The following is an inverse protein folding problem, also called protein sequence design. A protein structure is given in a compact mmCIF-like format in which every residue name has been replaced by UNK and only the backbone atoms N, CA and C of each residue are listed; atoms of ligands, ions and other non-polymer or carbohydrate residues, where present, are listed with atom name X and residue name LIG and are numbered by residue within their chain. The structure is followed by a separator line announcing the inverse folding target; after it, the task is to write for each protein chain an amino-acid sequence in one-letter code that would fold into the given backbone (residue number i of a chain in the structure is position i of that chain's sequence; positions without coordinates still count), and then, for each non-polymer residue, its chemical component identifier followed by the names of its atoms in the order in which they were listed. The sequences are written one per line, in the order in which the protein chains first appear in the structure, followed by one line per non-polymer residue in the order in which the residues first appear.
data_IF_044461433135
#
_entry.id   IF_044461433135
#
_cell.length_a   1.000
_cell.length_b   1.000
_cell.length_c   1.000
_cell.angle_alpha   90.00
_cell.angle_beta   90.00
_cell.angle_gamma   90.00
#
_symmetry.space_group_name_H-M   'P 1'
#
loop_
_entity.id
_entity.type
_entity.pdbx_description
1 polymer ?
#
# COMPACT_ATOMS: atom_id res chain seq x y z
N UNK A 1 33.88 34.15 3.24
CA UNK A 1 34.20 35.54 2.39
C UNK A 1 32.83 36.58 2.17
N UNK A 2 33.07 37.41 2.95
CA UNK A 2 32.13 39.01 3.00
C UNK A 2 32.09 39.71 1.94
N UNK A 3 30.83 39.26 1.03
CA UNK A 3 30.98 40.59 0.17
C UNK A 3 30.51 42.30 0.56
N UNK A 4 31.35 42.77 0.08
CA UNK A 4 30.68 44.18 0.66
C UNK A 4 30.72 45.17 -0.39
N UNK A 5 29.22 45.31 -0.73
CA UNK A 5 28.38 45.55 -2.07
C UNK A 5 28.21 46.96 -1.68
N UNK A 6 29.09 48.40 -2.09
CA UNK A 6 28.68 49.60 -2.11
C UNK A 6 27.81 50.12 -3.72
N UNK A 7 26.42 50.13 -3.08
CA UNK A 7 25.73 50.63 -4.25
C UNK A 7 25.37 52.27 -4.47
N UNK A 8 25.72 52.61 -5.53
CA UNK A 8 25.75 54.19 -6.16
C UNK A 8 24.92 54.77 -6.28
N UNK A 9 23.39 55.01 -5.73
CA UNK A 9 22.54 55.69 -6.40
C UNK A 9 22.75 56.52 -7.03
N UNK A 10 23.02 56.43 -8.80
CA UNK A 10 22.31 58.23 -9.40
C UNK A 10 21.30 58.14 -9.53
N UNK A 11 20.27 59.51 -8.82
CA UNK A 11 19.63 59.91 -9.32
C UNK A 11 19.58 61.33 -9.82
N UNK A 12 19.75 61.87 -11.20
CA UNK A 12 19.29 63.49 -10.91
C UNK A 12 18.24 63.76 -10.59
N UNK A 13 18.54 65.28 -9.94
CA UNK A 13 17.45 65.97 -9.22
C UNK A 13 17.93 66.26 -7.87
N UNK A 14 18.36 68.17 -7.97
CA UNK A 14 18.73 68.72 -6.78
C UNK A 14 17.29 68.57 -5.61
N UNK A 15 18.34 68.30 -4.37
CA UNK A 15 18.11 68.68 -3.10
C UNK A 15 18.59 68.76 -2.01
N UNK A 16 19.65 69.07 -1.29
CA UNK A 16 20.48 68.88 0.35
C UNK A 16 20.76 67.27 -0.12
N UNK A 17 22.43 67.66 0.27
CA UNK A 17 23.39 66.44 0.24
C UNK A 17 23.57 66.28 1.58
N UNK A 18 22.90 65.18 1.76
CA UNK A 18 23.07 63.81 2.83
C UNK A 18 24.04 63.14 2.25
N UNK A 19 24.94 62.75 2.87
CA UNK A 19 26.26 61.54 1.99
C UNK A 19 25.98 60.57 2.92
N UNK A 20 24.40 60.03 3.20
CA UNK A 20 24.18 58.77 4.12
C UNK A 20 24.55 57.57 3.50
N UNK A 21 25.56 57.05 3.37
CA UNK A 21 26.06 56.07 2.96
C UNK A 21 25.44 54.92 3.91
N UNK A 22 24.29 53.64 3.98
CA UNK A 22 24.13 52.79 5.01
C UNK A 22 25.22 52.41 4.85
N UNK A 23 26.02 51.16 5.25
CA UNK A 23 27.17 49.70 5.71
C UNK A 23 26.00 49.10 5.90
N UNK A 24 25.50 48.10 3.90
CA UNK A 24 24.52 47.05 4.22
C UNK A 24 25.88 45.88 4.35
N UNK A 25 25.96 45.12 5.47
CA UNK A 25 26.39 44.05 5.09
C UNK A 25 25.68 43.02 5.16
N UNK A 26 25.83 42.68 4.03
CA UNK A 26 25.07 41.29 3.77
C UNK A 26 25.91 40.06 4.31
N UNK A 27 25.54 39.54 5.26
CA UNK A 27 26.10 38.69 6.00
C UNK A 27 25.11 37.62 5.88
N UNK A 28 25.82 36.02 5.55
CA UNK A 28 24.60 35.04 6.07
C UNK A 28 24.27 35.27 7.21
N UNK A 29 22.88 35.38 7.40
CA UNK A 29 22.52 36.15 8.52
C UNK A 29 22.18 34.72 9.75
N UNK A 30 22.83 33.42 8.96
CA UNK A 30 22.02 32.16 9.63
C UNK A 30 23.70 31.86 10.24
N UNK A 31 23.63 31.33 11.76
CA UNK A 31 25.00 30.61 12.15
C UNK A 31 25.09 29.33 11.41
N UNK A 32 26.53 28.46 11.90
CA UNK A 32 26.50 27.19 11.08
C UNK A 32 25.56 26.10 11.80
N UNK A 33 24.99 26.23 12.74
CA UNK A 33 23.80 25.52 13.30
C UNK A 33 22.43 25.93 12.54
N UNK A 34 22.20 26.95 12.55
CA UNK A 34 21.17 27.30 12.01
C UNK A 34 21.33 26.67 10.81
N UNK A 35 21.98 26.98 9.86
CA UNK A 35 22.39 26.28 7.99
C UNK A 35 22.29 24.90 8.31
N UNK A 36 22.46 24.06 9.61
CA UNK A 36 23.06 22.48 9.49
C UNK A 36 21.53 22.12 10.23
N UNK A 37 20.26 22.82 10.71
CA UNK A 37 19.03 22.63 10.87
C UNK A 37 18.36 22.52 9.43
N UNK A 38 18.42 23.65 9.19
CA UNK A 38 17.91 23.80 7.52
C UNK A 38 18.01 22.60 6.51
N UNK A 39 19.32 22.07 6.37
CA UNK A 39 20.02 20.93 5.38
C UNK A 39 18.83 19.90 6.13
N UNK A 40 19.12 19.58 7.73
CA UNK A 40 18.83 18.71 8.31
C UNK A 40 16.81 18.20 7.98
N UNK A 41 16.41 19.32 8.02
CA UNK A 41 14.66 19.75 7.81
C UNK A 41 14.52 19.37 6.53
N UNK A 42 15.42 19.55 5.54
CA UNK A 42 15.12 19.34 4.06
C UNK A 42 15.40 17.59 3.68
N UNK A 43 16.35 17.40 4.08
CA UNK A 43 16.49 15.57 4.05
C UNK A 43 15.23 15.11 5.31
N UNK A 44 15.18 15.68 6.06
CA UNK A 44 13.57 14.71 6.67
C UNK A 44 12.54 14.72 5.91
N UNK A 45 12.48 16.06 5.11
CA UNK A 45 10.78 16.06 4.42
C UNK A 45 11.41 15.16 2.60
N UNK A 46 12.55 15.24 2.61
CA UNK A 46 12.74 14.24 1.16
C UNK A 46 12.18 12.46 1.67
N UNK A 47 13.15 12.60 2.91
CA UNK A 47 12.91 11.00 3.28
C UNK A 47 11.72 10.93 3.82
N UNK A 48 10.78 11.81 4.40
CA UNK A 48 9.30 11.64 4.33
C UNK A 48 7.92 11.13 3.52
N UNK A 49 8.82 11.96 1.94
CA UNK A 49 8.07 12.02 0.87
C UNK A 49 8.18 10.68 0.15
N UNK A 50 9.50 10.63 -0.01
CA UNK A 50 9.68 9.43 -0.17
C UNK A 50 9.03 8.11 0.13
N UNK A 51 8.32 7.83 1.33
CA UNK A 51 7.80 6.75 2.19
C UNK A 51 6.34 7.19 1.95
N UNK A 52 5.99 8.64 1.63
CA UNK A 52 4.90 8.59 1.27
C UNK A 52 4.32 7.78 -0.36
N UNK A 53 5.25 7.95 -1.13
CA UNK A 53 5.03 7.39 -2.44
C UNK A 53 5.21 6.01 -2.39
N UNK A 54 6.12 5.70 -1.32
CA UNK A 54 6.02 3.64 -1.47
C UNK A 54 4.51 3.71 -0.64
N UNK A 55 4.04 3.85 0.51
CA UNK A 55 2.64 4.04 0.90
C UNK A 55 1.70 3.91 0.07
N UNK A 56 1.98 4.81 -1.55
CA UNK A 56 1.15 5.31 -2.29
C UNK A 56 1.10 4.03 -3.85
N UNK A 57 2.34 3.86 -3.28
CA UNK A 57 2.84 2.72 -4.82
C UNK A 57 1.83 0.91 -4.07
N UNK A 58 2.10 1.05 -2.72
CA UNK A 58 1.61 -0.02 -2.87
C UNK A 58 0.06 -0.36 -3.15
N UNK A 59 -0.82 0.36 -2.98
CA UNK A 59 -1.92 0.63 -3.51
C UNK A 59 -3.22 0.16 -2.36
N UNK A 60 -4.41 0.01 -2.83
CA UNK A 60 -5.54 -0.59 -2.39
C UNK A 60 -4.63 -2.36 -2.38
N UNK A 61 -5.52 -3.46 -1.17
CA UNK A 61 -5.01 -4.67 -1.71
C UNK A 61 -5.56 -5.32 -3.08
N UNK A 62 -4.32 -6.20 -3.28
CA UNK A 62 -4.60 -6.97 -4.36
C UNK A 62 -6.44 -7.98 -4.21
N UNK A 63 -7.34 -7.66 -5.15
CA UNK A 63 -8.13 -8.67 -5.12
C UNK A 63 -7.80 -10.32 -5.53
N UNK A 64 -7.99 -10.80 -4.90
CA UNK A 64 -8.56 -12.66 -5.67
C UNK A 64 -8.90 -12.45 -7.27
N UNK A 65 -8.43 -12.29 -8.11
CA UNK A 65 -8.20 -12.65 -9.27
C UNK A 65 -9.53 -14.25 -9.14
N UNK A 66 -10.97 -14.03 -9.33
CA UNK A 66 -11.74 -15.15 -9.45
C UNK A 66 -11.54 -15.74 -10.70
N UNK A 67 -11.18 -16.67 -10.75
CA UNK A 67 -11.27 -18.02 -12.38
C UNK A 67 -12.37 -17.44 -12.76
N UNK A 68 -12.24 -16.73 -13.66
CA UNK A 68 -13.31 -15.97 -14.57
C UNK A 68 -14.28 -17.86 -15.49
N UNK A 69 -15.91 -17.73 -14.77
CA UNK A 69 -16.39 -18.90 -15.01
C UNK A 69 -16.36 -19.42 -16.50
N UNK A 70 -15.61 -18.62 -17.15
CA UNK A 70 -14.92 -19.31 -18.81
C UNK A 70 -13.67 -20.53 -18.63
N UNK A 71 -12.56 -20.32 -17.77
CA UNK A 71 -12.11 -21.09 -17.65
C UNK A 71 -12.56 -22.74 -17.13
N UNK A 72 -13.57 -22.38 -16.17
CA UNK A 72 -14.41 -23.11 -16.00
C UNK A 72 -14.72 -24.19 -16.51
N UNK A 73 -15.24 -23.91 -17.54
CA UNK A 73 -16.46 -24.51 -18.82
C UNK A 73 -15.40 -25.02 -19.64
N UNK A 74 -14.27 -24.30 -20.22
CA UNK A 74 -13.68 -25.46 -20.74
C UNK A 74 -13.01 -26.69 -20.88
N UNK A 75 -12.76 -27.07 -19.27
CA UNK A 75 -12.17 -28.23 -18.93
C UNK A 75 -13.30 -29.08 -18.99
N UNK A 76 -14.93 -29.02 -18.69
CA UNK A 76 -15.65 -29.87 -18.56
C UNK A 76 -16.80 -30.02 -20.25
N UNK A 77 -16.17 -29.36 -20.88
CA UNK A 77 -16.72 -29.59 -22.12
C UNK A 77 -16.12 -30.55 -22.71
N UNK A 78 -15.01 -31.64 -23.12
CA UNK A 78 -14.47 -32.32 -23.15
C UNK A 78 -14.70 -33.55 -23.47
N UNK A 79 -15.52 -34.43 -21.72
CA UNK A 79 -16.18 -35.72 -21.79
C UNK A 79 -17.46 -35.94 -22.31
N UNK A 80 -18.02 -35.41 -22.38
CA UNK A 80 -19.97 -35.03 -22.53
C UNK A 80 -20.58 -35.64 -23.68
N UNK A 81 -19.71 -35.40 -25.05
CA UNK A 81 -19.67 -35.68 -26.58
C UNK A 81 -19.72 -36.95 -26.92
N UNK A 82 -19.02 -38.13 -25.80
CA UNK A 82 -19.08 -39.44 -26.57
C UNK A 82 -20.16 -40.45 -25.73
N UNK A 83 -21.11 -39.87 -25.04
CA UNK A 83 -21.87 -41.06 -24.39
C UNK A 83 -23.20 -40.91 -25.33
N UNK A 84 -23.48 -39.78 -26.16
CA UNK A 84 -24.59 -39.95 -26.97
C UNK A 84 -25.09 -40.86 -28.37
N UNK A 85 -23.89 -41.71 -28.41
CA UNK A 85 -23.85 -42.48 -30.01
C UNK A 85 -24.03 -44.17 -29.16
N UNK A 86 -24.74 -44.51 -28.31
CA UNK A 86 -25.35 -45.82 -28.56
C UNK A 86 -26.69 -45.88 -28.88
N UNK A 87 -27.43 -45.79 -29.75
CA UNK A 87 -28.36 -46.33 -30.43
C UNK A 87 -28.89 -47.86 -29.93
N UNK A 88 -29.35 -48.01 -29.38
CA UNK A 88 -30.05 -49.69 -28.86
C UNK A 88 -30.91 -50.07 -29.71
N UNK A 89 -30.71 -51.59 -30.35
CA UNK A 89 -31.65 -52.01 -31.74
C UNK A 89 -32.80 -52.63 -31.38
N UNK A 90 -34.04 -52.08 -32.17
CA UNK A 90 -35.44 -52.07 -31.80
C UNK A 90 -35.47 -53.95 -32.04
N UNK A 91 -35.72 -54.17 -30.57
CA UNK A 91 -36.49 -55.69 -30.43
C UNK A 91 -37.64 -55.92 -31.84
N UNK A 92 -37.16 -56.96 -32.95
CA UNK A 92 -38.55 -57.14 -33.59
C UNK A 92 -38.97 -58.45 -32.49
N UNK A 93 -40.24 -57.84 -32.81
CA UNK A 93 -41.86 -58.93 -32.17
C UNK A 93 -41.62 -60.51 -32.43
N UNK A 94 -41.39 -61.14 -32.21
CA UNK A 94 -41.47 -62.81 -32.67
C UNK A 94 -42.56 -63.10 -32.53
N UNK A 95 -43.64 -63.78 -33.57
CA UNK A 95 -44.76 -64.50 -32.76
C UNK A 95 -44.61 -65.76 -32.45
N UNK A 96 -45.78 -65.87 -31.43
CA UNK A 96 -45.74 -67.31 -31.00
C UNK A 96 -46.23 -68.47 -31.59
N UNK A 97 -45.71 -69.38 -32.03
CA UNK A 97 -46.12 -70.30 -32.11
C UNK A 97 -46.29 -71.02 -31.04
N UNK A 98 -47.61 -71.30 -30.58
CA UNK A 98 -47.92 -73.03 -30.23
C UNK A 98 -47.86 -74.07 -30.67
N UNK A 99 -46.92 -74.76 -29.65
CA UNK A 99 -47.10 -76.22 -30.62
C UNK A 99 -46.63 -76.96 -29.23
N UNK A 100 -48.05 -77.38 -29.09
CA UNK A 100 -48.40 -78.28 -27.72
C UNK A 100 -47.63 -79.42 -28.84
N UNK A 101 -46.70 -80.28 -27.73
CA UNK A 101 -46.12 -81.94 -28.40
C UNK A 101 -45.66 -82.03 -27.04
N UNK A 102 -46.74 -82.84 -26.41
CA UNK A 102 -45.95 -83.70 -25.53
C UNK A 102 -44.73 -84.69 -26.18
N UNK A 103 -43.96 -84.60 -25.72
CA UNK A 103 -42.73 -85.82 -26.38
C UNK A 103 -41.67 -85.39 -25.12
N UNK A 104 -41.55 -86.70 -24.29
CA UNK A 104 -40.61 -86.93 -23.34
C UNK A 104 -39.28 -86.08 -23.31
N UNK A 105 -38.80 -85.30 -22.46
CA UNK A 105 -37.94 -84.02 -22.17
C UNK A 105 -36.68 -84.89 -22.60
N UNK A 106 -35.68 -85.15 -23.33
CA UNK A 106 -34.25 -85.36 -23.77
C UNK A 106 -33.32 -84.65 -22.78
N UNK A 107 -33.18 -85.93 -22.15
CA UNK A 107 -32.16 -85.11 -20.81
C UNK A 107 -31.34 -84.34 -21.13
N UNK A 108 -30.55 -84.66 -22.42
CA UNK A 108 -29.34 -83.95 -22.97
C UNK A 108 -29.96 -82.31 -23.38
N UNK A 109 -30.75 -81.95 -23.42
CA UNK A 109 -31.49 -80.81 -24.33
C UNK A 109 -31.61 -80.32 -22.66
N UNK A 110 -32.26 -80.70 -21.66
CA UNK A 110 -32.59 -80.48 -20.43
C UNK A 110 -31.55 -79.94 -19.50
N UNK A 111 -29.77 -80.75 -19.62
CA UNK A 111 -28.96 -80.54 -19.36
C UNK A 111 -27.89 -79.32 -20.11
N UNK A 112 -28.32 -79.01 -21.14
CA UNK A 112 -27.20 -77.99 -22.22
C UNK A 112 -28.79 -76.87 -21.51
N UNK A 113 -29.93 -76.78 -21.37
CA UNK A 113 -30.55 -75.42 -20.91
C UNK A 113 -30.17 -74.98 -19.66
N UNK A 114 -29.66 -76.46 -18.71
CA UNK A 114 -29.36 -75.54 -17.36
C UNK A 114 -28.08 -75.38 -17.47
N UNK A 115 -27.22 -75.62 -18.53
CA UNK A 115 -25.82 -75.18 -18.62
C UNK A 115 -25.69 -74.04 -19.06
N UNK A 116 -26.63 -73.89 -20.45
CA UNK A 116 -26.70 -72.49 -20.76
C UNK A 116 -27.11 -71.11 -20.04
N UNK A 117 -28.40 -72.06 -18.86
CA UNK A 117 -28.63 -70.79 -17.90
C UNK A 117 -27.92 -70.92 -16.76
N UNK A 118 -26.80 -71.55 -16.69
CA UNK A 118 -26.31 -71.25 -15.44
C UNK A 118 -24.73 -69.92 -16.01
N UNK A 119 -24.88 -70.63 -16.96
CA UNK A 119 -23.52 -69.91 -18.13
C UNK A 119 -23.87 -68.23 -18.17
N UNK A 120 -25.38 -68.20 -18.48
CA UNK A 120 -26.15 -66.77 -18.95
C UNK A 120 -26.24 -66.37 -17.40
N UNK A 121 -26.87 -66.52 -16.60
CA UNK A 121 -26.90 -66.16 -14.92
C UNK A 121 -25.42 -65.86 -14.21
N UNK A 122 -24.68 -66.85 -14.57
CA UNK A 122 -22.87 -66.44 -13.90
C UNK A 122 -22.56 -65.49 -15.05
N UNK A 123 -22.60 -65.22 -16.56
CA UNK A 123 -21.77 -64.22 -16.58
C UNK A 123 -22.65 -62.79 -16.90
N UNK A 124 -24.32 -62.62 -16.15
CA UNK A 124 -25.30 -61.43 -15.62
C UNK A 124 -24.59 -60.93 -14.12
N UNK A 125 -24.08 -62.24 -13.25
CA UNK A 125 -23.81 -61.80 -12.03
C UNK A 125 -22.83 -60.97 -11.75
N UNK A 126 -21.50 -61.82 -12.81
CA UNK A 126 -20.78 -60.99 -12.71
C UNK A 126 -20.19 -59.49 -13.58
N UNK A 127 -21.01 -59.03 -14.79
CA UNK A 127 -21.58 -57.72 -15.32
C UNK A 127 -22.02 -57.20 -14.23
N UNK A 128 -23.00 -57.69 -13.02
CA UNK A 128 -23.43 -56.62 -12.26
C UNK A 128 -22.60 -56.34 -11.05
N UNK A 129 -21.69 -57.49 -10.57
CA UNK A 129 -20.72 -57.28 -10.17
C UNK A 129 -19.71 -56.33 -10.19
N UNK A 130 -19.19 -56.57 -11.67
CA UNK A 130 -18.28 -55.50 -12.22
C UNK A 130 -19.12 -54.36 -12.26
N UNK A 131 -20.18 -53.81 -12.95
CA UNK A 131 -20.77 -52.48 -13.09
C UNK A 131 -21.19 -51.96 -11.45
N UNK A 132 -21.11 -52.85 -9.97
CA UNK A 132 -20.70 -52.22 -9.05
C UNK A 132 -19.60 -51.55 -8.29
N UNK A 133 -18.48 -52.56 -9.12
CA UNK A 133 -17.11 -52.59 -8.81
C UNK A 133 -16.38 -51.37 -9.60
N UNK A 134 -16.78 -50.73 -10.74
CA UNK A 134 -16.94 -49.86 -11.62
C UNK A 134 -17.52 -48.59 -11.00
N UNK A 135 -18.55 -48.63 -10.72
CA UNK A 135 -19.06 -47.63 -9.96
C UNK A 135 -18.86 -46.84 -8.63
N UNK A 136 -18.60 -48.03 -7.41
CA UNK A 136 -17.50 -47.97 -6.38
C UNK A 136 -16.12 -47.22 -6.82
N UNK A 137 -15.70 -47.64 -7.91
CA UNK A 137 -14.48 -47.34 -7.97
C UNK A 137 -14.52 -45.47 -8.43
N UNK A 138 -15.57 -45.24 -9.20
CA UNK A 138 -15.74 -43.80 -9.70
C UNK A 138 -15.99 -43.14 -8.76
N UNK A 139 -16.89 -43.68 -7.75
CA UNK A 139 -17.50 -42.50 -6.31
C UNK A 139 -15.76 -42.66 -5.75
N UNK A 140 -14.92 -43.59 -5.69
CA UNK A 140 -13.86 -43.42 -5.01
C UNK A 140 -13.21 -41.95 -5.47
N UNK A 141 -12.85 -42.26 -7.16
CA UNK A 141 -12.32 -41.32 -7.81
C UNK A 141 -12.78 -39.93 -7.64
N UNK A 142 -13.95 -39.78 -7.71
CA UNK A 142 -14.86 -38.73 -7.62
C UNK A 142 -14.29 -37.85 -5.86
N UNK A 143 -14.14 -38.76 -4.86
CA UNK A 143 -14.32 -38.70 -3.56
C UNK A 143 -12.73 -37.65 -3.62
N UNK A 144 -11.93 -38.83 -4.00
CA UNK A 144 -9.81 -38.12 -4.22
C UNK A 144 -10.19 -37.05 -4.94
N UNK A 145 -10.75 -36.62 -6.17
CA UNK A 145 -11.10 -35.86 -6.71
C UNK A 145 -11.19 -34.35 -5.84
N UNK A 146 -12.72 -34.39 -4.99
CA UNK A 146 -13.23 -33.72 -4.43
C UNK A 146 -12.10 -32.89 -3.03
N UNK A 147 -11.63 -34.07 -2.31
CA UNK A 147 -10.63 -33.71 -1.29
C UNK A 147 -9.64 -32.95 -2.43
N UNK A 148 -9.11 -33.85 -3.45
CA UNK A 148 -7.79 -32.70 -3.93
C UNK A 148 -8.21 -31.28 -4.08
N UNK A 149 -9.26 -30.84 -4.78
CA UNK A 149 -9.89 -29.40 -4.97
C UNK A 149 -10.27 -28.88 -3.59
N UNK A 150 -10.59 -29.37 -2.47
CA UNK A 150 -10.95 -28.81 -1.37
C UNK A 150 -9.66 -28.15 -1.01
N UNK A 151 -8.64 -29.33 -1.04
CA UNK A 151 -6.78 -29.05 0.17
C UNK A 151 -6.20 -28.09 -0.74
N UNK A 152 -6.28 -27.64 -2.43
CA UNK A 152 -6.09 -26.53 -3.16
C UNK A 152 -6.95 -25.66 -2.75
N UNK A 153 -8.38 -25.37 -2.55
CA UNK A 153 -8.94 -24.51 -2.13
C UNK A 153 -8.07 -23.93 -0.99
N UNK A 154 -8.54 -24.29 -0.04
CA UNK A 154 -7.56 -24.51 1.74
C UNK A 154 -6.55 -23.83 1.51
N UNK A 155 -5.37 -24.09 0.76
CA UNK A 155 -4.01 -24.14 0.60
C UNK A 155 -3.91 -22.59 -0.08
N UNK A 156 -4.61 -22.36 -1.27
CA UNK A 156 -4.53 -20.86 -1.64
C UNK A 156 -5.36 -20.21 -0.94
N UNK A 157 -6.19 -20.54 -0.01
CA UNK A 157 -6.71 -19.42 0.86
C UNK A 157 -5.70 -18.85 1.80
N UNK A 158 -5.07 -19.89 2.62
CA UNK A 158 -4.04 -19.62 3.59
C UNK A 158 -2.69 -18.81 2.91
N UNK A 159 -2.06 -19.13 1.56
CA UNK A 159 -1.15 -18.49 0.89
C UNK A 159 -1.71 -16.94 0.95
N UNK A 160 -2.82 -16.96 0.65
CA UNK A 160 -3.90 -15.19 -0.02
C UNK A 160 -3.94 -14.62 1.56
N UNK A 161 -4.21 -15.51 2.91
CA UNK A 161 -4.20 -15.12 4.24
C UNK A 161 -3.00 -14.63 4.23
N UNK A 162 -1.77 -15.54 4.58
CA UNK A 162 -0.20 -15.13 4.44
C UNK A 162 0.23 -13.33 3.85
N UNK A 163 -0.44 -13.83 2.71
CA UNK A 163 0.05 -12.70 1.66
C UNK A 163 -0.36 -10.89 1.94
N UNK A 164 -1.94 -11.13 2.18
CA UNK A 164 -2.94 -10.26 2.58
C UNK A 164 -2.36 -9.44 4.36
N UNK A 165 -2.01 -10.67 5.28
CA UNK A 165 -1.11 -10.00 6.61
C UNK A 165 0.10 -9.38 6.38
N UNK A 166 0.89 -9.73 5.81
CA UNK A 166 2.25 -9.27 5.05
C UNK A 166 2.68 -7.92 4.62
N UNK A 167 1.21 -7.67 3.84
CA UNK A 167 1.33 -6.63 3.24
C UNK A 167 0.67 -5.51 3.97
N UNK A 168 -0.20 -5.82 5.20
CA UNK A 168 -0.89 -4.87 5.59
C UNK A 168 0.26 -4.81 6.82
N UNK A 169 0.77 -5.69 7.32
CA UNK A 169 2.47 -5.36 7.92
C UNK A 169 3.35 -4.37 7.94
N UNK A 170 3.37 -4.67 6.29
CA UNK A 170 4.72 -3.87 5.54
C UNK A 170 3.79 -2.12 5.25
N UNK A 171 2.15 -2.07 5.24
CA UNK A 171 1.59 -0.67 5.48
C UNK A 171 1.51 -0.23 6.41
N UNK A 172 1.65 -0.79 7.44
CA UNK A 172 1.69 -0.63 8.42
C UNK A 172 2.75 0.10 9.43
N UNK A 173 4.03 -0.42 9.42
CA UNK A 173 4.82 -0.09 9.18
C UNK A 173 5.75 0.98 8.41
N UNK A 174 5.04 1.17 7.35
CA UNK A 174 5.71 2.35 6.86
C UNK A 174 4.88 3.68 7.48
N UNK A 175 3.85 3.87 7.68
CA UNK A 175 2.61 4.69 8.18
C UNK A 175 3.22 4.99 9.31
N UNK A 176 3.49 4.04 10.39
CA UNK A 176 4.68 4.24 11.60
C UNK A 176 5.45 4.87 11.19
N UNK A 177 6.40 4.35 10.60
CA UNK A 177 7.73 5.57 9.85
C UNK A 177 7.78 6.56 9.45
N UNK A 178 6.36 7.07 9.13
CA UNK A 178 6.20 8.44 8.33
C UNK A 178 5.48 9.49 10.15
N UNK A 179 4.89 8.54 10.51
CA UNK A 179 4.40 9.51 11.54
C UNK A 179 5.45 9.55 12.49
N UNK A 180 6.71 9.17 12.69
CA UNK A 180 7.77 9.06 13.65
C UNK A 180 8.80 10.05 13.08
N UNK A 181 9.17 9.81 11.52
CA UNK A 181 9.30 11.27 10.51
C UNK A 181 8.45 12.45 11.07
N UNK A 182 7.35 12.38 11.30
CA UNK A 182 6.11 13.94 11.26
C UNK A 182 7.08 14.59 12.46
N UNK A 183 6.62 13.45 13.65
CA UNK A 183 7.59 13.90 15.33
C UNK A 183 8.77 14.36 14.71
N UNK A 184 9.76 13.96 14.13
CA UNK A 184 11.12 14.32 14.12
C UNK A 184 11.45 15.86 13.86
N UNK A 185 10.73 16.02 12.46
CA UNK A 185 10.65 16.94 11.77
C UNK A 185 10.16 18.38 12.44
N UNK A 186 9.02 17.78 13.35
CA UNK A 186 8.61 19.23 14.60
C UNK A 186 9.86 19.45 15.50
N UNK A 187 10.04 17.81 16.03
CA UNK A 187 11.65 18.37 17.19
C UNK A 187 12.55 19.21 16.35
N UNK A 188 13.15 19.13 15.33
CA UNK A 188 13.98 20.13 14.39
C UNK A 188 13.61 21.14 13.98
N UNK A 189 12.29 21.37 13.92
CA UNK A 189 11.62 22.63 13.77
C UNK A 189 11.53 23.64 14.76
N UNK A 190 11.32 22.79 16.19
CA UNK A 190 11.70 23.81 17.27
C UNK A 190 13.34 24.14 17.25
N UNK A 191 13.95 23.21 17.00
CA UNK A 191 15.50 23.43 17.52
C UNK A 191 15.73 24.82 16.39
N UNK A 192 15.50 24.55 15.17
CA UNK A 192 15.52 25.54 14.20
C UNK A 192 15.21 27.00 14.42
N UNK A 193 13.84 27.26 15.11
CA UNK A 193 13.79 28.22 15.50
C UNK A 193 14.30 28.84 16.70
N UNK A 194 14.77 28.09 17.71
CA UNK A 194 15.37 28.22 18.97
C UNK A 194 16.72 29.32 18.14
N UNK A 195 17.82 28.37 17.13
CA UNK A 195 19.09 28.79 16.77
C UNK A 195 18.96 29.76 15.98
N UNK A 196 17.89 30.29 15.21
CA UNK A 196 17.25 31.10 14.43
C UNK A 196 16.88 32.54 15.48
N UNK A 197 16.26 32.29 16.42
CA UNK A 197 16.03 33.50 17.42
C UNK A 197 17.37 34.43 18.50
N UNK A 198 18.28 32.75 18.74
CA UNK A 198 19.90 33.39 19.16
C UNK A 198 20.39 34.22 18.10
N UNK A 199 20.62 33.80 16.50
CA UNK A 199 21.08 34.43 15.79
C UNK A 199 20.29 35.86 15.42
N UNK A 200 18.89 35.85 16.01
CA UNK A 200 18.20 37.66 16.07
C UNK A 200 18.74 38.28 17.21
N UNK A 201 18.86 37.32 18.45
CA UNK A 201 19.26 38.17 19.49
C UNK A 201 21.05 38.41 19.54
N UNK A 202 21.92 37.97 18.73
CA UNK A 202 22.72 38.35 18.70
C UNK A 202 23.47 39.27 18.18
N UNK A 203 22.81 39.47 16.94
CA UNK A 203 22.72 40.60 15.84
C UNK A 203 22.26 41.88 16.50
N UNK A 204 21.04 41.87 16.91
CA UNK A 204 20.57 42.77 18.05
C UNK A 204 21.83 43.26 18.76
N UNK A 205 22.07 42.50 20.00
CA UNK A 205 23.34 42.99 20.72
C UNK A 205 24.61 42.95 20.08
N UNK A 206 24.32 43.40 19.28
CA UNK A 206 25.38 44.09 18.51
C UNK A 206 25.44 45.42 17.97
N UNK A 207 24.11 46.02 17.79
CA UNK A 207 23.50 47.28 17.35
C UNK A 207 23.23 47.22 16.89
N UNK A 208 22.54 46.30 15.61
CA UNK A 208 21.90 46.03 14.78
C UNK A 208 20.33 46.06 14.36
N UNK A 209 20.04 46.87 13.50
CA UNK A 209 18.40 46.98 13.48
C UNK A 209 17.96 45.92 12.31
N UNK A 210 17.35 44.67 12.69
CA UNK A 210 16.31 44.44 11.90
C UNK A 210 15.15 44.94 11.46
N UNK A 211 15.04 44.29 9.43
CA UNK A 211 14.05 44.96 8.86
C UNK A 211 12.95 44.24 9.01
N UNK A 212 11.69 44.94 8.89
CA UNK A 212 10.30 44.21 9.17
C UNK A 212 9.99 44.04 7.81
N UNK A 213 10.47 44.25 6.46
CA UNK A 213 10.30 43.53 5.19
C UNK A 213 10.90 42.57 4.72
N UNK A 214 10.49 41.56 3.59
CA UNK A 214 11.31 40.43 3.53
C UNK A 214 11.85 40.50 2.41
N UNK A 215 13.06 39.88 1.83
CA UNK A 215 13.63 39.39 2.62
C UNK A 215 14.07 40.42 4.04
N UNK A 216 14.19 39.79 4.96
CA UNK A 216 14.88 40.65 6.56
C UNK A 216 15.91 40.58 6.62
N UNK A 217 16.56 41.78 6.67
CA UNK A 217 17.96 42.06 6.79
C UNK A 217 18.54 43.19 8.40
N UNK A 218 19.59 42.67 8.51
CA UNK A 218 20.06 43.27 9.40
C UNK A 218 21.21 44.80 9.25
N UNK A 219 20.72 45.48 9.76
CA UNK A 219 21.66 46.58 9.15
C UNK A 219 22.22 47.62 10.44
N UNK A 220 23.45 48.32 10.32
CA UNK A 220 23.57 49.21 11.56
C UNK A 220 23.77 50.68 11.27
N UNK A 221 23.05 51.46 11.83
CA UNK A 221 22.94 52.96 11.57
C UNK A 221 24.29 53.44 12.13
N UNK A 222 24.68 54.07 11.36
CA UNK A 222 25.81 55.00 11.49
C UNK A 222 25.93 56.20 12.44
N UNK A 223 24.50 56.72 12.81
CA UNK A 223 24.93 57.42 14.19
C UNK A 223 23.18 56.86 15.39
N UNK A 224 23.49 56.76 16.11
CA UNK A 224 22.30 56.82 16.98
C UNK A 224 21.67 57.71 17.57
N UNK A 225 21.03 57.78 16.49
CA UNK A 225 19.51 58.89 17.79
C UNK A 225 18.47 57.86 18.18
N UNK A 226 17.77 59.46 19.17
CA UNK A 226 16.72 58.60 20.24
C UNK A 226 15.79 57.40 19.60
N UNK A 227 15.70 57.90 18.56
CA UNK A 227 14.59 57.10 17.48
C UNK A 227 15.10 55.58 17.58
N UNK A 228 16.99 55.71 17.02
CA UNK A 228 17.07 54.19 16.62
C UNK A 228 17.67 53.57 17.90
N UNK A 229 18.12 54.01 19.04
CA UNK A 229 17.76 53.68 20.51
C UNK A 229 16.58 52.82 20.87
N UNK A 230 15.19 53.69 20.65
CA UNK A 230 14.06 53.07 21.05
C UNK A 230 13.33 51.76 19.90
N UNK A 231 14.24 51.70 18.69
CA UNK A 231 14.16 50.79 17.85
C UNK A 231 14.85 49.68 18.57
N UNK A 232 15.97 49.86 19.01
CA UNK A 232 16.93 48.69 19.81
C UNK A 232 16.00 47.89 20.64
N UNK A 233 15.65 48.63 21.86
CA UNK A 233 15.25 48.46 23.05
C UNK A 233 13.86 47.21 22.57
N UNK A 234 13.03 47.65 21.73
CA UNK A 234 11.52 46.74 21.36
C UNK A 234 12.16 45.79 20.89
N UNK A 235 13.28 45.77 19.85
CA UNK A 235 13.61 44.51 19.19
C UNK A 235 13.36 42.72 19.72
N UNK A 236 14.30 43.05 21.24
CA UNK A 236 14.83 41.76 21.50
C UNK A 236 12.60 41.36 21.86
N UNK A 237 12.06 41.73 22.47
CA UNK A 237 10.27 41.74 22.51
C UNK A 237 9.79 40.92 21.63
N UNK A 238 9.88 41.49 20.56
CA UNK A 238 9.46 40.95 19.30
C UNK A 238 10.18 39.85 18.68
N UNK A 239 11.14 39.84 18.88
CA UNK A 239 12.12 38.31 18.81
C UNK A 239 11.12 37.43 19.60
N UNK A 240 11.62 37.37 20.64
CA UNK A 240 10.79 36.53 21.99
C UNK A 240 8.96 35.78 21.75
N UNK A 241 8.24 37.21 20.98
CA UNK A 241 6.91 37.26 20.98
C UNK A 241 6.90 36.40 19.47
N UNK A 242 7.46 35.87 18.55
CA UNK A 242 8.01 35.49 17.08
C UNK A 242 8.06 34.15 17.61
N UNK A 243 9.04 34.06 18.34
CA UNK A 243 9.62 32.99 18.97
C UNK A 243 8.69 31.76 19.32
N UNK A 244 7.97 32.39 20.58
CA UNK A 244 6.34 32.23 21.22
C UNK A 244 5.53 31.42 20.49
N UNK A 245 4.86 32.29 19.56
CA UNK A 245 4.27 31.96 18.51
C UNK A 245 4.71 31.04 17.45
N UNK A 246 5.72 31.13 17.10
CA UNK A 246 6.62 29.23 16.42
C UNK A 246 6.72 28.19 17.41
N UNK A 247 6.89 28.56 18.90
CA UNK A 247 6.50 27.43 19.99
C UNK A 247 5.34 26.65 19.66
N UNK A 248 4.76 27.57 19.68
CA UNK A 248 2.82 27.31 20.13
C UNK A 248 2.53 26.47 18.60
N UNK A 249 3.28 26.74 17.44
CA UNK A 249 2.82 26.54 16.38
C UNK A 249 2.97 24.70 15.99
N UNK A 250 4.26 24.28 16.94
CA UNK A 250 5.15 23.26 16.77
C UNK A 250 4.51 22.27 17.62
N UNK A 251 4.10 22.78 19.12
CA UNK A 251 3.43 22.19 19.57
C UNK A 251 1.79 21.70 19.24
N UNK A 252 1.07 22.58 18.38
CA UNK A 252 -0.31 22.10 17.87
C UNK A 252 0.30 21.44 17.07
N UNK A 253 1.08 21.41 16.35
CA UNK A 253 1.42 20.25 15.35
C UNK A 253 2.01 18.61 16.00
N UNK A 254 3.13 18.79 16.80
CA UNK A 254 3.08 17.36 17.42
C UNK A 254 1.37 16.79 18.18
N UNK A 255 0.25 18.05 18.58
CA UNK A 255 -0.67 17.31 19.45
C UNK A 255 -1.17 17.11 17.87
N UNK A 256 -1.41 17.22 17.25
CA UNK A 256 -2.13 16.57 15.91
C UNK A 256 -1.50 15.69 15.15
N UNK A 257 -0.12 15.04 15.33
CA UNK A 257 0.31 13.82 15.45
C UNK A 257 -0.22 12.73 16.25
N UNK A 258 -0.16 13.30 17.17
CA UNK A 258 -0.38 12.81 18.33
C UNK A 258 -2.00 11.92 18.65
N UNK A 259 -2.57 12.71 17.86
CA UNK A 259 -4.16 12.60 18.03
C UNK A 259 -4.14 11.09 16.60
N UNK A 260 -3.45 11.77 15.10
CA UNK A 260 -3.25 10.78 14.52
C UNK A 260 -2.77 9.44 14.75
N UNK A 261 -1.75 9.23 15.89
CA UNK A 261 -1.38 7.74 16.29
C UNK A 261 -2.26 7.06 16.83
N UNK A 262 -3.64 7.47 17.40
CA UNK A 262 -4.37 6.95 18.29
C UNK A 262 -5.32 6.78 17.47
N UNK A 263 -5.93 7.27 16.27
CA UNK A 263 -6.63 6.79 15.20
C UNK A 263 -6.40 5.98 14.32
#
# INVERSE_FOLDING_TARGET
MTQTTTYHHSRGGHTNQHQGGATITQSPSDSAATVELKTTLHELRQTREEISDEIKSLGPIPRRKKQSSSERQQERGGEEEEEAMMTAPKKRTRENRDSGGSLKEDPERKRSKRMFGNLVLGTLQRSKTDLLKTRDRETQRKDLLREAETKAVTRNEEIYKEFKEKYWEKREALIQKQIDLDVDMKYKQRELYRSMAADCEREIANGKLRTEALPRVFWKPKKETIQTQSMLARQPGKVEEWLKTKMMEVDDGLERIAKRKQT
#
